data_IF_890547041715
#
_entry.id   IF_890547041715
#
_cell.length_a   1.000
_cell.length_b   1.000
_cell.length_c   1.000
_cell.angle_alpha   90.00
_cell.angle_beta   90.00
_cell.angle_gamma   90.00
#
_symmetry.space_group_name_H-M   'P 1'
#
loop_
_entity.id
_entity.type
_entity.pdbx_description
1 polymer ?
#
# COMPACT_ATOMS: atom_id res chain seq x y z
N UNK A 1 -0.69 3.81 29.94
CA UNK A 1 -0.65 3.41 31.17
C UNK A 1 -1.26 2.16 31.21
N UNK A 2 -1.15 0.66 31.23
CA UNK A 2 -1.77 -0.15 31.70
C UNK A 2 -2.06 -0.79 32.78
N UNK A 3 -2.96 -1.88 32.74
CA UNK A 3 -2.81 -2.96 34.19
C UNK A 3 -1.34 -3.25 34.84
N UNK A 4 -0.29 -2.99 34.61
CA UNK A 4 1.23 -3.35 35.20
C UNK A 4 1.65 -2.41 35.93
N UNK A 5 1.12 -0.91 35.30
CA UNK A 5 1.76 0.30 35.52
C UNK A 5 3.14 0.99 35.28
N UNK A 6 3.27 -0.29 34.05
CA UNK A 6 4.83 0.16 33.12
C UNK A 6 4.12 1.35 32.34
N UNK A 7 4.62 2.27 32.02
CA UNK A 7 4.41 3.07 30.89
C UNK A 7 4.67 2.07 28.98
N UNK A 8 3.50 2.87 28.72
CA UNK A 8 3.68 2.16 27.03
C UNK A 8 4.76 2.17 26.39
N UNK A 9 6.11 1.54 25.86
CA UNK A 9 7.25 1.88 24.99
C UNK A 9 6.44 3.06 23.62
N UNK A 10 6.99 4.12 23.98
CA UNK A 10 6.36 5.33 22.65
C UNK A 10 7.83 4.79 21.68
N UNK A 11 7.34 4.80 20.20
CA UNK A 11 7.79 4.80 19.16
C UNK A 11 8.18 6.55 19.19
N UNK A 12 9.79 6.75 18.57
CA UNK A 12 9.85 7.70 18.38
C UNK A 12 9.08 8.74 17.72
N UNK A 13 8.93 9.99 17.95
CA UNK A 13 8.54 11.23 16.82
C UNK A 13 9.09 10.98 15.71
N UNK A 14 10.18 11.08 15.24
CA UNK A 14 11.51 10.59 14.24
C UNK A 14 11.19 9.70 12.92
N UNK A 15 10.46 8.53 13.61
CA UNK A 15 9.85 7.30 12.99
C UNK A 15 8.60 7.74 12.05
N UNK A 16 8.67 6.97 11.14
CA UNK A 16 7.52 7.22 9.77
C UNK A 16 6.16 6.96 10.16
N UNK A 17 5.94 6.38 11.57
CA UNK A 17 4.63 6.21 12.03
C UNK A 17 3.92 7.02 12.29
N UNK A 18 4.93 8.40 12.79
CA UNK A 18 4.26 9.22 13.35
C UNK A 18 3.48 10.50 12.39
N UNK A 19 4.23 10.22 11.02
CA UNK A 19 3.47 10.96 10.12
C UNK A 19 2.01 10.63 10.24
N UNK A 20 1.55 9.05 9.75
CA UNK A 20 0.22 8.68 9.95
C UNK A 20 -0.98 9.05 11.25
N UNK A 21 -0.38 8.94 12.95
CA UNK A 21 -0.52 9.53 13.47
C UNK A 21 -0.82 10.87 13.88
N UNK A 22 -0.53 11.76 13.04
CA UNK A 22 -0.37 13.56 13.30
C UNK A 22 -1.71 13.96 11.74
N UNK A 23 -1.81 12.87 11.13
CA UNK A 23 -2.39 13.41 9.90
C UNK A 23 -4.00 13.82 10.79
N UNK A 24 -4.97 14.54 10.56
CA UNK A 24 -6.07 15.04 11.49
C UNK A 24 -7.28 13.82 10.86
N UNK A 25 -6.98 13.14 9.86
CA UNK A 25 -7.91 11.63 10.37
C UNK A 25 -7.65 10.10 10.37
N UNK A 26 -6.17 10.21 10.75
CA UNK A 26 -5.54 9.16 10.47
C UNK A 26 -6.02 8.38 11.92
N UNK A 27 -5.90 7.11 11.15
CA UNK A 27 -7.10 6.19 12.22
C UNK A 27 -6.25 4.57 11.67
N UNK A 28 -5.31 3.99 13.50
CA UNK A 28 -5.00 2.82 13.13
C UNK A 28 -6.26 2.05 13.07
N UNK A 29 -6.17 0.92 11.44
CA UNK A 29 -7.23 0.23 11.45
C UNK A 29 -6.54 -1.09 12.00
N UNK A 30 -5.76 -1.19 12.40
CA UNK A 30 -5.16 -3.04 12.68
C UNK A 30 -3.71 -2.56 13.67
N UNK A 31 -3.67 -3.71 14.21
CA UNK A 31 -2.21 -3.67 14.83
C UNK A 31 -1.95 -5.17 15.50
N UNK A 32 -0.91 -5.69 15.12
CA UNK A 32 -0.64 -7.19 15.71
C UNK A 32 1.18 -7.08 16.05
N UNK A 33 0.86 -7.66 17.25
CA UNK A 33 2.29 -7.48 18.05
C UNK A 33 3.00 -8.90 17.68
N UNK A 34 4.17 -9.11 17.32
CA UNK A 34 4.71 -10.90 17.09
C UNK A 34 6.19 -10.64 17.34
N UNK A 35 7.11 -11.85 17.21
CA UNK A 35 8.12 -12.02 17.03
C UNK A 35 9.01 -11.35 15.84
N UNK A 36 7.91 -10.59 15.18
CA UNK A 36 8.78 -10.19 13.59
C UNK A 36 8.55 -8.31 13.90
N UNK A 37 7.96 -8.18 15.46
CA UNK A 37 7.90 -6.79 15.86
C UNK A 37 6.50 -6.19 15.77
N UNK A 38 6.26 -5.02 16.10
CA UNK A 38 4.87 -4.37 16.34
C UNK A 38 4.63 -4.04 14.93
N UNK A 39 3.42 -4.32 14.51
CA UNK A 39 2.88 -4.27 12.86
C UNK A 39 1.78 -3.67 13.26
N UNK A 40 1.64 -2.33 12.49
CA UNK A 40 0.27 -1.47 12.78
C UNK A 40 0.26 -1.14 11.05
N UNK A 41 -1.61 -1.03 10.76
CA UNK A 41 -1.81 -0.19 9.77
C UNK A 41 -2.59 0.82 9.77
N UNK A 42 -2.83 1.53 8.94
CA UNK A 42 -3.40 2.95 9.31
C UNK A 42 -3.87 3.38 8.25
N UNK A 43 -4.96 4.19 7.97
CA UNK A 43 -5.58 4.67 7.07
C UNK A 43 -6.23 6.30 7.32
N UNK A 44 -6.14 6.69 6.35
CA UNK A 44 -6.18 8.29 5.90
C UNK A 44 -6.34 8.59 4.84
N UNK A 45 -6.90 10.16 4.42
CA UNK A 45 -7.55 10.69 3.29
C UNK A 45 -6.22 11.01 2.84
N UNK A 46 -5.41 11.97 3.58
CA UNK A 46 -4.06 11.83 3.30
C UNK A 46 -3.09 11.33 2.80
N UNK A 47 -3.42 10.46 2.80
CA UNK A 47 -2.59 9.16 1.93
C UNK A 47 -2.42 9.01 0.41
N UNK A 48 -1.68 9.27 -0.10
CA UNK A 48 -1.26 8.96 -1.58
C UNK A 48 0.08 7.91 -1.79
N UNK A 49 -0.23 6.92 -2.84
CA UNK A 49 0.81 6.00 -2.75
C UNK A 49 0.74 5.27 -4.39
N UNK A 50 1.00 6.46 -4.91
CA UNK A 50 0.45 6.11 -6.44
C UNK A 50 1.95 6.50 -7.48
N UNK A 51 3.31 5.33 -7.07
CA UNK A 51 4.22 5.61 -7.20
C UNK A 51 4.91 5.93 -8.91
N UNK A 52 4.86 7.35 -9.27
CA UNK A 52 4.76 7.47 -11.07
C UNK A 52 3.67 7.47 -11.33
N UNK A 53 2.29 7.94 -11.23
CA UNK A 53 1.27 7.92 -11.70
C UNK A 53 0.82 8.65 -12.25
N UNK A 54 0.64 8.58 -13.70
CA UNK A 54 0.69 9.30 -14.83
C UNK A 54 -0.71 10.46 -14.97
N UNK A 55 0.02 11.60 -14.98
CA UNK A 55 -1.17 12.63 -14.88
C UNK A 55 -2.51 12.36 -16.31
N UNK A 56 -2.06 11.71 -16.95
CA UNK A 56 -3.22 11.54 -17.96
C UNK A 56 -4.52 10.33 -17.52
N UNK A 57 -4.39 9.84 -16.01
CA UNK A 57 -5.57 9.51 -15.71
C UNK A 57 -6.01 10.13 -14.98
N UNK A 58 -5.82 11.52 -14.96
CA UNK A 58 -6.93 12.47 -14.86
C UNK A 58 -7.57 12.72 -15.78
N UNK A 59 -7.58 12.17 -17.10
CA UNK A 59 -8.19 12.44 -18.52
C UNK A 59 -8.90 10.99 -18.85
N UNK A 60 -7.89 10.30 -18.46
CA UNK A 60 -8.95 8.81 -18.79
C UNK A 60 -9.56 8.20 -17.97
N UNK A 61 -9.79 8.21 -16.75
CA UNK A 61 -10.66 8.22 -15.61
C UNK A 61 -11.56 9.47 -15.12
N UNK A 62 -13.08 8.68 -15.52
CA UNK A 62 -13.97 9.85 -14.37
C UNK A 62 -13.52 10.07 -12.84
N UNK A 63 -12.85 9.54 -11.98
CA UNK A 63 -12.57 10.10 -10.72
C UNK A 63 -11.25 8.77 -10.60
N UNK A 64 -10.36 9.27 -10.18
CA UNK A 64 -9.21 8.60 -9.35
C UNK A 64 -9.34 7.93 -8.25
N UNK A 65 -9.25 6.75 -8.20
CA UNK A 65 -9.85 5.77 -6.62
C UNK A 65 -9.78 7.00 -5.87
N UNK A 66 -10.24 6.96 -4.62
CA UNK A 66 -9.96 6.89 -3.12
C UNK A 66 -9.28 6.12 -2.39
N UNK A 67 -8.82 6.21 -1.46
CA UNK A 67 -7.86 5.96 -0.83
C UNK A 67 -7.85 3.88 -1.00
N UNK A 68 -6.98 4.34 -2.36
CA UNK A 68 -6.70 2.87 -2.99
C UNK A 68 -5.12 2.13 -2.04
N UNK A 69 -5.06 2.74 -1.01
CA UNK A 69 -4.23 1.78 -0.29
C UNK A 69 -4.22 2.31 1.58
N UNK A 70 -3.38 1.43 2.14
CA UNK A 70 -3.61 2.14 3.82
C UNK A 70 -1.82 1.78 4.03
N UNK A 71 -1.45 2.76 4.71
CA UNK A 71 -0.35 2.90 5.34
C UNK A 71 0.24 1.66 6.30
N UNK A 72 1.34 0.54 5.87
CA UNK A 72 1.90 -0.03 6.66
C UNK A 72 2.99 0.01 7.52
N UNK A 73 3.10 -0.15 8.79
CA UNK A 73 4.46 0.21 9.37
C UNK A 73 5.06 -1.25 10.21
N UNK A 74 6.27 -1.30 10.50
CA UNK A 74 6.38 -2.34 10.99
C UNK A 74 8.03 -1.85 11.99
N UNK A 75 7.76 -2.06 13.43
CA UNK A 75 7.97 -1.11 14.15
C UNK A 75 8.19 -0.05 14.58
N UNK A 76 7.08 0.83 13.62
CA UNK A 76 7.03 2.35 12.89
C UNK A 76 7.84 2.69 12.38
N UNK A 77 8.57 1.67 11.38
CA UNK A 77 8.93 2.46 9.94
C UNK A 77 8.05 2.00 8.57
N UNK A 78 8.20 2.41 7.77
CA UNK A 78 7.37 3.11 6.69
C UNK A 78 7.07 4.61 6.55
N UNK A 79 5.92 4.56 5.61
CA UNK A 79 4.86 3.10 5.05
C UNK A 79 5.31 2.31 4.08
N UNK A 80 5.02 1.00 4.21
CA UNK A 80 4.95 0.38 3.04
C UNK A 80 3.29 0.20 2.49
N UNK A 81 3.23 0.31 1.73
CA UNK A 81 1.79 0.56 0.63
C UNK A 81 0.67 -0.42 0.75
N UNK A 82 0.22 -0.59 1.58
CA UNK A 82 -0.59 -1.63 1.01
C UNK A 82 -1.95 -1.59 0.35
N UNK A 83 -1.85 -1.93 -1.49
CA UNK A 83 -2.98 -1.78 -1.97
C UNK A 83 -4.22 -2.83 -1.62
N UNK A 84 -5.06 -1.84 -1.75
CA UNK A 84 -6.70 -2.94 -1.68
C UNK A 84 -6.65 -3.27 -2.83
N UNK A 85 -8.07 -4.06 -2.44
CA UNK A 85 -8.98 -4.62 -4.05
C UNK A 85 -9.27 -3.85 -4.25
N UNK A 86 -8.98 -2.84 -5.36
CA UNK A 86 -9.85 -1.88 -6.30
C UNK A 86 -11.55 -2.85 -6.96
N UNK A 87 -12.40 -1.74 -6.79
CA UNK A 87 -13.47 -2.43 -7.62
C UNK A 87 -12.67 -2.58 -9.21
N UNK A 88 -13.65 -3.38 -10.25
CA UNK A 88 -13.17 -4.01 -11.21
C UNK A 88 -13.27 -2.45 -12.38
N UNK A 89 -14.30 -1.22 -12.15
CA UNK A 89 -14.13 -0.31 -12.67
C UNK A 89 -13.21 0.36 -11.91
N UNK A 90 -12.51 0.21 -11.40
CA UNK A 90 -11.41 1.45 -10.97
C UNK A 90 -9.90 0.60 -11.07
N UNK A 91 -9.91 -0.55 -11.23
CA UNK A 91 -8.81 -1.38 -11.80
C UNK A 91 -8.19 -0.49 -12.56
N UNK A 92 -8.84 0.23 -13.99
CA UNK A 92 -8.33 0.84 -15.00
C UNK A 92 -6.77 1.93 -14.66
N UNK A 93 -7.17 2.18 -13.11
CA UNK A 93 -5.84 2.98 -12.64
C UNK A 93 -4.20 2.14 -12.69
N UNK A 94 -4.37 0.70 -12.68
CA UNK A 94 -3.32 0.20 -12.95
C UNK A 94 -3.02 0.15 -13.70
N UNK A 95 -3.17 0.69 -15.36
CA UNK A 95 -2.61 0.52 -16.61
C UNK A 95 -1.82 2.16 -16.60
N UNK A 96 -2.23 3.46 -15.54
CA UNK A 96 -1.71 4.31 -15.74
C UNK A 96 -0.44 4.84 -14.63
N UNK A 97 -0.11 3.20 -14.01
CA UNK A 97 1.36 3.21 -13.04
C UNK A 97 2.33 2.60 -14.16
N UNK A 98 3.77 3.54 -13.83
CA UNK A 98 4.75 2.83 -14.96
C UNK A 98 5.11 1.42 -14.81
N UNK A 99 4.78 0.70 -13.58
CA UNK A 99 5.06 -0.52 -13.41
C UNK A 99 3.46 -1.04 -14.50
N UNK A 100 2.87 -0.85 -15.20
CA UNK A 100 1.96 -1.38 -16.41
C UNK A 100 2.82 -1.73 -17.37
N UNK A 101 3.98 -0.75 -17.61
CA UNK A 101 4.36 -1.00 -18.73
C UNK A 101 4.96 -2.37 -19.32
N UNK A 102 5.55 -2.97 -18.42
CA UNK A 102 6.01 -4.44 -18.91
C UNK A 102 5.00 -5.21 -19.59
N UNK A 103 3.83 -5.58 -19.02
CA UNK A 103 2.43 -6.00 -19.35
C UNK A 103 1.88 -5.52 -21.00
N UNK A 104 2.37 -4.46 -21.22
CA UNK A 104 1.81 -3.98 -22.51
C UNK A 104 2.74 -4.56 -23.66
N UNK A 105 3.68 -5.10 -22.98
CA UNK A 105 5.19 -5.65 -24.13
C UNK A 105 5.18 -6.77 -24.29
N UNK A 106 4.53 -7.45 -23.21
CA UNK A 106 4.54 -8.83 -22.85
C UNK A 106 3.07 -9.66 -22.71
N UNK A 107 2.26 -9.98 -23.93
CA UNK A 107 0.88 -10.75 -23.11
C UNK A 107 1.20 -11.74 -22.35
N UNK A 108 0.13 -11.87 -21.59
CA UNK A 108 0.00 -12.93 -20.51
C UNK A 108 1.57 -13.88 -19.84
N UNK A 109 2.00 -12.85 -19.25
CA UNK A 109 3.05 -13.60 -18.80
C UNK A 109 3.18 -14.46 -17.13
N UNK A 110 3.97 -15.13 -17.06
CA UNK A 110 4.38 -15.66 -15.44
C UNK A 110 4.89 -14.64 -15.08
N UNK A 111 4.52 -14.38 -13.75
CA UNK A 111 5.33 -13.16 -13.19
C UNK A 111 6.10 -13.53 -12.16
N UNK A 112 7.10 -12.92 -11.79
CA UNK A 112 8.00 -13.05 -10.40
C UNK A 112 8.05 -11.40 -9.75
N UNK A 113 7.54 -11.12 -9.03
CA UNK A 113 7.98 -10.26 -7.96
C UNK A 113 9.06 -10.85 -7.05
N UNK A 114 9.93 -9.89 -6.77
CA UNK A 114 10.74 -10.09 -5.65
C UNK A 114 10.32 -8.73 -4.45
N UNK A 115 9.90 -9.45 -3.38
CA UNK A 115 9.67 -8.85 -2.30
C UNK A 115 8.04 -8.28 -2.43
N UNK A 116 7.45 -9.00 -1.33
CA UNK A 116 6.25 -8.87 -1.60
C UNK A 116 5.81 -7.19 -1.37
N UNK A 117 6.44 -6.45 -0.54
CA UNK A 117 5.89 -4.93 -0.74
C UNK A 117 4.60 -5.43 0.12
N UNK A 118 3.93 -4.06 0.06
CA UNK A 118 2.30 -4.14 0.17
C UNK A 118 1.62 -4.84 -0.98
N UNK A 119 1.94 -5.31 -1.76
CA UNK A 119 0.96 -6.06 -2.71
C UNK A 119 0.98 -5.40 -3.87
N UNK A 120 1.54 -3.72 -4.16
CA UNK A 120 0.69 -3.39 -5.43
C UNK A 120 1.43 -3.95 -7.24
N UNK A 121 3.00 -4.42 -6.63
CA UNK A 121 3.98 -5.36 -8.05
C UNK A 121 2.76 -6.41 -8.35
N UNK A 122 2.20 -6.91 -7.00
CA UNK A 122 1.08 -8.13 -7.28
C UNK A 122 -0.06 -7.91 -8.32
N UNK A 123 -0.32 -6.81 -7.37
CA UNK A 123 -2.19 -6.71 -7.77
C UNK A 123 -1.61 -5.81 -9.47
N UNK A 124 -0.87 -5.53 -9.56
CA UNK A 124 -0.91 -4.62 -11.00
C UNK A 124 -0.51 -5.94 -11.87
N UNK A 125 -0.03 -7.04 -11.80
CA UNK A 125 0.32 -8.24 -12.52
C UNK A 125 -0.56 -8.98 -12.69
N UNK A 126 -1.61 -9.32 -11.87
CA UNK A 126 -3.01 -10.03 -11.67
C UNK A 126 -4.16 -9.04 -12.38
N UNK A 127 -4.16 -7.67 -12.53
CA UNK A 127 -4.87 -6.66 -13.22
C UNK A 127 -4.18 -6.64 -14.43
N UNK A 128 -3.27 -7.05 -14.83
CA UNK A 128 -2.84 -6.80 -16.22
C UNK A 128 -2.48 -8.01 -17.16
N UNK A 129 -3.56 -9.50 -16.31
CA UNK A 129 -3.83 -10.66 -17.32
C UNK A 129 -2.40 -11.50 -16.71
N UNK A 130 -1.27 -11.60 -15.89
CA UNK A 130 -0.53 -12.65 -15.93
C UNK A 130 -1.02 -13.93 -15.44
N UNK A 131 -0.32 -14.75 -16.20
CA UNK A 131 -1.07 -16.39 -15.94
C UNK A 131 -0.86 -16.97 -14.45
N UNK A 132 0.65 -16.38 -13.89
CA UNK A 132 0.64 -16.77 -12.59
C UNK A 132 1.40 -16.04 -11.82
N UNK A 133 1.80 -15.78 -10.77
CA UNK A 133 2.49 -14.41 -9.82
C UNK A 133 2.90 -15.50 -8.88
N UNK A 134 4.37 -14.88 -8.63
CA UNK A 134 5.17 -15.78 -7.98
C UNK A 134 5.93 -14.28 -7.28
N UNK A 135 6.03 -14.69 -6.13
CA UNK A 135 6.64 -13.61 -4.94
C UNK A 135 7.35 -14.10 -3.94
N UNK A 136 8.74 -13.59 -3.85
CA UNK A 136 10.03 -14.14 -2.66
C UNK A 136 10.16 -13.10 -2.26
#
# INVERSE_FOLDING_TARGET
PGLTGIPDITVSQYKGVAYARNFPDGKRIYRSVSPFGDLQVYASSYMHFAPGLSDNAAFGMPEVPANTYVGMYRDGDGPEGIMRNLAPAEQVYFRYLPMHYPYVIKEKPKTFVVQFGGGISTQAALNAGSTSVTVA
#
